data_IF_422480246597
#
_entry.id   IF_422480246597
#
_cell.length_a   1.000
_cell.length_b   1.000
_cell.length_c   1.000
_cell.angle_alpha   90.00
_cell.angle_beta   90.00
_cell.angle_gamma   90.00
#
_symmetry.space_group_name_H-M   'P 1'
#
loop_
_entity.id
_entity.type
_entity.pdbx_description
1 polymer ?
#
# COMPACT_ATOMS: atom_id res chain seq x y z
N UNK A 1 0.44 -12.94 17.40
CA UNK A 1 -0.35 -12.16 17.86
C UNK A 1 -1.87 -12.04 17.65
N UNK A 2 -2.77 -12.39 19.23
CA UNK A 2 -3.97 -12.22 18.76
C UNK A 2 -4.63 -10.83 18.79
N UNK A 3 -5.69 -10.79 18.45
CA UNK A 3 -6.72 -9.56 18.20
C UNK A 3 -7.46 -9.50 20.10
N UNK A 4 -7.87 -8.50 20.59
CA UNK A 4 -8.03 -8.05 21.95
C UNK A 4 -9.91 -8.40 21.49
N UNK A 5 -10.77 -9.01 22.50
CA UNK A 5 -12.01 -9.76 22.50
C UNK A 5 -13.15 -8.63 21.84
N UNK A 6 -12.76 -7.45 22.44
CA UNK A 6 -13.56 -6.08 21.72
C UNK A 6 -13.51 -6.11 19.80
N UNK A 7 -12.33 -5.92 19.40
CA UNK A 7 -11.75 -5.94 18.59
C UNK A 7 -12.22 -7.08 17.36
N UNK A 8 -12.72 -8.05 17.89
CA UNK A 8 -12.69 -9.90 17.16
C UNK A 8 -14.28 -9.56 17.49
N UNK A 9 -15.07 -8.82 18.41
CA UNK A 9 -16.43 -8.64 18.22
C UNK A 9 -17.17 -7.81 17.69
N UNK A 10 -16.05 -6.15 17.26
CA UNK A 10 -16.37 -5.54 16.55
C UNK A 10 -16.03 -5.92 14.86
N UNK A 11 -14.81 -6.81 14.59
CA UNK A 11 -15.23 -7.81 13.62
C UNK A 11 -16.20 -8.63 12.66
N UNK A 12 -16.99 -9.31 13.96
CA UNK A 12 -17.64 -10.05 13.70
C UNK A 12 -19.09 -9.62 13.52
N UNK A 13 -19.62 -8.16 13.95
CA UNK A 13 -20.89 -7.15 13.76
C UNK A 13 -20.48 -7.08 12.51
N UNK A 14 -19.46 -6.60 12.14
CA UNK A 14 -19.19 -6.11 10.24
C UNK A 14 -19.51 -6.89 9.55
N UNK A 15 -18.49 -7.88 9.98
CA UNK A 15 -18.94 -9.30 8.81
C UNK A 15 -20.36 -9.84 8.10
N UNK A 16 -21.09 -9.37 10.06
CA UNK A 16 -22.75 -9.84 9.86
C UNK A 16 -23.36 -8.70 8.94
N UNK A 17 -23.37 -7.74 9.29
CA UNK A 17 -23.69 -6.25 8.93
C UNK A 17 -23.67 -6.32 6.78
N UNK A 18 -22.19 -6.70 6.86
CA UNK A 18 -21.94 -7.32 5.61
C UNK A 18 -22.52 -8.25 4.12
N UNK A 19 -22.78 -9.20 5.39
CA UNK A 19 -23.19 -10.55 4.56
C UNK A 19 -21.46 -11.14 3.80
N UNK A 20 -20.43 -10.91 4.84
CA UNK A 20 -19.63 -11.40 4.57
C UNK A 20 -18.94 -12.72 5.93
N UNK A 21 -17.47 -12.86 5.77
CA UNK A 21 -16.92 -13.76 6.37
C UNK A 21 -16.01 -12.74 7.22
N UNK A 22 -15.56 -13.09 7.90
CA UNK A 22 -14.65 -12.51 9.54
C UNK A 22 -13.41 -12.22 8.82
N UNK A 23 -12.63 -12.82 7.85
CA UNK A 23 -11.65 -12.71 6.85
C UNK A 23 -11.61 -11.99 5.79
N UNK A 24 -12.60 -11.93 5.24
CA UNK A 24 -12.97 -10.82 4.00
C UNK A 24 -13.11 -9.53 4.19
N UNK A 25 -13.57 -9.23 5.86
CA UNK A 25 -13.44 -8.17 6.23
C UNK A 25 -12.33 -7.33 6.60
N UNK A 26 -11.55 -8.37 7.34
CA UNK A 26 -9.71 -8.35 7.54
C UNK A 26 -8.96 -7.90 6.32
N UNK A 27 -9.40 -8.53 5.14
CA UNK A 27 -8.77 -8.39 3.48
C UNK A 27 -9.16 -7.04 3.45
N UNK A 28 -9.99 -6.66 3.22
CA UNK A 28 -11.02 -5.50 2.76
C UNK A 28 -10.15 -4.05 3.52
N UNK A 29 -10.56 -4.37 4.91
CA UNK A 29 -9.97 -3.44 5.60
C UNK A 29 -8.40 -3.13 5.56
N UNK A 30 -7.42 -3.86 5.39
CA UNK A 30 -6.00 -4.30 5.26
C UNK A 30 -5.87 -3.67 3.49
N UNK A 31 -6.65 -3.82 2.82
CA UNK A 31 -6.35 -3.30 1.55
C UNK A 31 -6.78 -1.70 1.48
N UNK A 32 -7.89 -1.36 2.15
CA UNK A 32 -8.23 -0.06 2.32
C UNK A 32 -7.38 0.88 3.23
N UNK A 33 -6.73 0.29 3.83
CA UNK A 33 -5.49 1.12 4.75
C UNK A 33 -4.47 1.06 3.85
N UNK A 34 -4.17 0.23 3.15
CA UNK A 34 -2.73 -0.17 2.06
C UNK A 34 -2.81 1.33 0.99
N UNK A 35 -4.12 1.29 0.51
CA UNK A 35 -4.87 2.04 -0.63
C UNK A 35 -4.57 3.81 -0.01
N UNK A 36 -5.06 3.76 1.24
CA UNK A 36 -5.01 5.15 1.53
C UNK A 36 -3.19 5.84 2.78
N UNK A 37 -2.44 4.74 2.35
CA UNK A 37 -0.96 4.60 3.06
C UNK A 37 -0.40 4.42 1.85
N UNK A 38 -0.57 4.25 0.54
CA UNK A 38 0.26 4.38 -0.56
C UNK A 38 1.15 5.75 -0.90
N UNK A 39 -0.11 6.54 -0.80
CA UNK A 39 0.24 7.79 -0.96
C UNK A 39 1.02 8.79 0.08
N UNK A 40 1.27 7.88 1.34
CA UNK A 40 1.70 8.57 2.61
C UNK A 40 3.58 7.73 2.13
N UNK A 41 3.79 6.58 1.79
CA UNK A 41 4.68 6.06 1.51
C UNK A 41 5.63 6.61 0.46
N UNK A 42 5.18 7.49 -0.37
CA UNK A 42 6.07 8.07 -1.35
C UNK A 42 5.42 9.68 -1.64
N UNK A 43 6.13 10.21 -0.48
CA UNK A 43 5.95 11.39 -0.47
C UNK A 43 6.84 12.21 -1.90
N UNK A 44 5.79 12.89 -1.98
CA UNK A 44 6.11 13.48 -3.85
C UNK A 44 7.01 14.49 -3.94
N UNK A 45 8.43 14.31 -3.31
CA UNK A 45 9.36 15.19 -3.79
C UNK A 45 10.18 14.24 -4.20
N UNK A 46 10.28 12.92 -5.29
CA UNK A 46 10.99 12.26 -5.49
C UNK A 46 10.88 12.00 -7.37
N UNK A 47 9.67 13.04 -7.52
CA UNK A 47 9.86 13.32 -9.19
C UNK A 47 11.03 13.91 -9.56
N UNK A 48 12.22 13.88 -9.25
CA UNK A 48 13.21 14.87 -10.03
C UNK A 48 13.11 13.75 -11.51
N UNK A 49 12.49 14.26 -12.87
CA UNK A 49 12.93 13.70 -14.02
C UNK A 49 13.90 12.82 -14.31
N UNK A 50 13.76 11.92 -14.34
CA UNK A 50 14.98 10.54 -14.31
C UNK A 50 15.91 11.73 -16.12
N UNK A 51 16.51 12.37 -15.14
CA UNK A 51 17.64 12.80 -16.76
C UNK A 51 18.55 11.46 -17.09
N UNK A 52 17.56 10.78 -17.88
CA UNK A 52 18.41 9.99 -18.73
C UNK A 52 19.71 9.93 -19.01
N UNK A 53 20.94 9.87 -18.32
CA UNK A 53 22.06 9.93 -18.31
C UNK A 53 22.49 8.84 -19.15
N UNK A 54 21.88 8.93 -20.79
CA UNK A 54 22.65 8.33 -21.73
C UNK A 54 24.30 8.22 -21.64
N UNK A 55 24.89 7.39 -21.54
CA UNK A 55 26.19 7.24 -21.68
C UNK A 55 26.43 8.36 -23.22
N UNK A 56 27.53 9.57 -22.69
CA UNK A 56 27.79 10.14 -24.49
C UNK A 56 28.84 8.97 -24.19
N UNK A 57 28.97 8.51 -25.98
CA UNK A 57 30.06 7.55 -26.41
C UNK A 57 30.79 8.93 -26.69
N UNK A 58 31.94 8.81 -26.24
CA UNK A 58 33.34 8.98 -26.32
C UNK A 58 34.21 9.08 -27.14
N UNK A 59 33.47 9.73 -28.31
CA UNK A 59 34.49 9.60 -30.02
C UNK A 59 36.20 9.64 -29.01
N UNK A 60 37.14 8.60 -29.76
CA UNK A 60 38.63 8.69 -29.47
C UNK A 60 39.31 9.33 -30.82
N UNK A 61 39.84 10.61 -30.44
CA UNK A 61 41.12 10.55 -31.07
C UNK A 61 42.55 10.25 -31.26
N UNK A 62 43.07 8.96 -31.85
CA UNK A 62 44.60 8.92 -31.89
C UNK A 62 44.91 8.54 -33.30
#
# INVERSE_FOLDING_TARGET
MALDASTEVAISAVAAEMDLTRLEVIHLAVREWLATHESARFSAEDNAPYQSLAPVSSDAPE
#
